data_IF_801528704527
#
_entry.id   IF_801528704527
#
_cell.length_a   1.000
_cell.length_b   1.000
_cell.length_c   1.000
_cell.angle_alpha   90.00
_cell.angle_beta   90.00
_cell.angle_gamma   90.00
#
_symmetry.space_group_name_H-M   'P 1'
#
loop_
_entity.id
_entity.type
_entity.pdbx_description
1 polymer ?
#
# COMPACT_ATOMS: atom_id res chain seq x y z
N UNK A 1 -14.82 -9.89 -14.16
CA UNK A 1 -14.31 -9.48 -12.63
C UNK A 1 -13.42 -8.15 -12.84
N UNK A 2 -13.99 -7.08 -11.24
CA UNK A 2 -13.12 -5.98 -11.91
C UNK A 2 -11.73 -5.84 -11.68
N UNK A 3 -11.02 -4.83 -12.70
CA UNK A 3 -9.62 -5.39 -12.61
C UNK A 3 -9.11 -4.99 -11.30
N UNK A 4 -7.84 -6.00 -10.46
CA UNK A 4 -7.45 -5.96 -9.56
C UNK A 4 -6.71 -4.13 -9.51
N UNK A 5 -6.72 -4.10 -7.92
CA UNK A 5 -6.15 -2.57 -7.90
C UNK A 5 -5.11 -2.59 -6.86
N UNK A 6 -3.62 -2.19 -7.27
CA UNK A 6 -2.28 -2.59 -6.19
C UNK A 6 -2.62 -0.43 -5.71
N UNK A 7 -2.40 -0.05 -4.88
CA UNK A 7 -1.95 0.94 -3.69
C UNK A 7 -0.69 0.89 -3.41
N UNK A 8 -0.23 2.24 -4.13
CA UNK A 8 1.20 2.75 -3.82
C UNK A 8 1.18 3.80 -2.70
N UNK A 9 1.29 3.32 -1.28
CA UNK A 9 1.66 4.20 -0.16
C UNK A 9 3.39 4.77 -0.24
N UNK A 10 3.05 6.12 -0.76
CA UNK A 10 4.19 6.79 -0.25
C UNK A 10 4.64 7.72 0.89
N UNK A 11 5.48 8.40 1.73
CA UNK A 11 5.38 9.57 2.93
C UNK A 11 5.25 10.93 2.02
N UNK A 12 4.67 11.36 2.95
CA UNK A 12 4.08 12.76 2.39
C UNK A 12 5.35 13.68 2.93
N UNK A 13 6.18 13.38 3.71
CA UNK A 13 6.98 14.52 3.57
C UNK A 13 8.38 14.53 2.93
N UNK A 14 8.65 13.23 3.20
CA UNK A 14 9.95 13.28 1.93
C UNK A 14 9.26 11.88 0.97
N UNK A 15 8.73 11.57 -0.01
CA UNK A 15 8.33 10.59 -0.71
C UNK A 15 9.33 10.05 -1.70
N UNK A 16 9.59 8.74 -1.50
CA UNK A 16 10.83 7.98 -2.51
C UNK A 16 10.59 7.44 -3.61
N UNK A 17 9.35 6.83 -4.12
CA UNK A 17 8.86 6.62 -5.27
C UNK A 17 9.14 7.50 -6.67
N UNK A 18 8.85 7.04 -7.66
CA UNK A 18 9.04 8.47 -8.70
C UNK A 18 7.66 8.60 -8.78
N UNK A 19 6.80 10.28 -9.07
CA UNK A 19 5.97 10.53 -8.83
C UNK A 19 4.67 9.83 -9.80
N UNK A 20 5.46 8.86 -10.63
CA UNK A 20 4.21 8.94 -11.56
C UNK A 20 4.27 7.29 -11.51
N UNK A 21 5.39 6.99 -10.95
CA UNK A 21 5.43 5.33 -10.42
C UNK A 21 5.50 4.35 -11.85
N UNK A 22 6.34 4.62 -12.82
CA UNK A 22 6.69 4.54 -14.08
C UNK A 22 7.21 2.64 -13.92
N UNK A 23 8.14 2.70 -13.06
CA UNK A 23 8.60 1.21 -13.43
C UNK A 23 7.46 0.06 -12.92
N UNK A 24 6.38 0.45 -11.69
CA UNK A 24 5.39 -0.25 -10.98
C UNK A 24 4.20 0.11 -12.25
N UNK A 25 3.80 0.78 -12.90
CA UNK A 25 3.16 0.98 -13.87
C UNK A 25 3.46 0.18 -14.79
N UNK A 26 4.94 0.42 -15.83
CA UNK A 26 5.18 -0.63 -16.76
C UNK A 26 4.98 -2.19 -16.25
N UNK A 27 5.66 -2.29 -15.55
CA UNK A 27 5.97 -3.83 -14.94
C UNK A 27 4.25 -4.65 -15.11
N UNK A 28 3.94 -4.18 -14.04
CA UNK A 28 2.40 -4.12 -13.74
C UNK A 28 1.51 -4.74 -14.92
N UNK A 29 1.52 -3.34 -15.63
CA UNK A 29 1.11 -3.43 -17.06
C UNK A 29 -1.03 -3.61 -17.11
N UNK A 30 -1.09 -4.11 -17.47
CA UNK A 30 -2.66 -4.63 -17.71
C UNK A 30 -3.82 -5.75 -16.45
N UNK A 31 -2.05 -6.04 -15.77
CA UNK A 31 -2.87 -7.20 -14.60
C UNK A 31 -3.47 -6.63 -13.39
N UNK A 32 -3.03 -5.10 -13.62
CA UNK A 32 -3.64 -4.13 -12.46
C UNK A 32 -3.83 -2.84 -12.60
N UNK A 33 -4.97 -2.11 -12.54
CA UNK A 33 -4.54 -0.52 -11.82
C UNK A 33 -3.21 -0.16 -10.85
N UNK A 34 -2.77 0.79 -11.21
CA UNK A 34 -2.21 0.81 -9.86
C UNK A 34 -2.15 2.59 -9.81
N UNK A 35 -2.42 3.15 -8.45
CA UNK A 35 -2.98 4.38 -8.23
C UNK A 35 -1.14 4.74 -7.11
N UNK A 36 -1.39 5.80 -6.96
CA UNK A 36 -0.13 6.47 -5.64
C UNK A 36 -0.96 7.54 -4.50
N UNK A 37 -0.62 7.09 -3.24
CA UNK A 37 -0.83 8.31 -2.13
C UNK A 37 -0.30 8.88 -1.64
N UNK A 38 -0.11 9.46 -1.07
CA UNK A 38 0.76 10.36 -0.19
C UNK A 38 0.60 10.07 1.17
N UNK A 39 0.50 9.44 2.04
CA UNK A 39 0.02 9.40 3.76
C UNK A 39 1.53 9.40 4.47
N UNK A 40 0.98 10.39 5.78
CA UNK A 40 1.69 10.36 7.02
C UNK A 40 1.59 9.31 7.83
N UNK A 41 0.26 9.07 8.09
CA UNK A 41 -0.15 8.00 9.00
C UNK A 41 -1.68 7.41 8.71
N UNK A 42 -1.90 6.24 9.15
CA UNK A 42 -3.27 5.59 8.90
C UNK A 42 -4.76 6.71 8.92
N UNK A 43 -4.39 7.36 9.37
CA UNK A 43 -5.52 8.32 9.14
C UNK A 43 -5.48 8.70 7.69
N UNK A 44 -4.74 9.33 7.14
CA UNK A 44 -4.52 9.71 5.75
C UNK A 44 -5.16 8.57 4.53
N UNK A 45 -5.33 7.09 5.03
CA UNK A 45 -5.65 6.46 4.24
C UNK A 45 -7.43 6.75 3.31
N UNK A 46 -7.38 6.84 2.40
CA UNK A 46 -8.66 7.15 1.89
C UNK A 46 -9.30 5.85 1.19
N UNK A 47 -10.35 5.55 0.89
CA UNK A 47 -11.12 4.74 0.99
C UNK A 47 -11.08 4.39 -0.71
N UNK A 48 -10.18 4.27 -1.42
CA UNK A 48 -9.66 4.12 -2.56
C UNK A 48 -8.44 3.16 -1.89
N UNK A 49 -7.84 3.29 -1.21
CA UNK A 49 -6.55 2.80 -0.87
C UNK A 49 -7.28 1.53 0.30
N UNK A 50 -8.13 1.82 1.08
CA UNK A 50 -8.80 1.02 1.91
C UNK A 50 -9.67 -0.32 1.17
N UNK A 51 -9.78 0.13 -0.18
CA UNK A 51 -10.72 -0.90 -1.12
C UNK A 51 -9.34 -1.55 -2.20
N UNK A 52 -7.99 -1.51 -2.07
CA UNK A 52 -7.27 -2.17 -2.82
C UNK A 52 -6.70 -3.35 -2.72
N UNK A 53 -6.61 -4.28 -3.98
CA UNK A 53 -6.31 -5.65 -3.78
C UNK A 53 -4.50 -6.15 -3.13
N UNK A 54 -3.71 -5.31 -3.06
CA UNK A 54 -2.86 -5.13 -2.54
C UNK A 54 -2.04 -3.98 -2.66
N UNK A 55 -1.30 -3.79 -1.34
CA UNK A 55 -0.14 -2.62 -1.28
C UNK A 55 1.36 -2.51 -1.75
N UNK A 56 1.59 -1.52 -2.30
CA UNK A 56 3.29 -1.03 -1.75
C UNK A 56 3.23 -0.06 -0.98
N UNK A 57 4.54 -0.48 -0.19
CA UNK A 57 4.53 0.83 0.86
C UNK A 57 5.87 1.05 0.86
N UNK A 58 6.44 2.23 1.40
CA UNK A 58 7.75 2.70 1.83
C UNK A 58 7.77 2.50 3.43
N UNK A 59 9.29 2.65 3.83
CA UNK A 59 9.28 2.45 5.25
C UNK A 59 9.12 3.68 6.35
N UNK A 60 8.53 5.41 5.85
CA UNK A 60 8.36 6.07 6.57
C UNK A 60 7.31 6.19 7.04
N UNK A 61 6.13 5.88 6.40
CA UNK A 61 4.77 5.82 6.87
C UNK A 61 4.66 4.75 7.29
N UNK A 62 4.05 4.30 8.88
CA UNK A 62 3.61 3.11 9.76
C UNK A 62 2.65 2.88 9.68
N UNK A 63 2.12 1.66 9.29
CA UNK A 63 0.68 1.11 8.83
C UNK A 63 0.43 0.13 9.85
N UNK A 64 -0.19 0.69 10.62
CA UNK A 64 -1.02 -0.02 12.19
C UNK A 64 -1.66 -1.27 12.18
N UNK A 65 -2.18 -1.94 13.28
CA UNK A 65 -3.29 -2.76 13.35
C UNK A 65 -4.23 -1.48 13.03
N UNK A 66 -4.55 -0.54 13.36
CA UNK A 66 -5.55 0.71 12.82
C UNK A 66 -5.85 0.96 11.57
N UNK A 67 -4.97 0.95 10.88
CA UNK A 67 -4.39 1.48 9.23
C UNK A 67 -4.89 -0.23 8.57
N UNK A 68 -4.24 -1.61 9.31
CA UNK A 68 -4.72 -2.77 8.79
C UNK A 68 -6.21 -3.08 8.62
N UNK A 69 -6.81 -2.58 10.06
CA UNK A 69 -7.99 -3.30 10.00
C UNK A 69 -8.69 -2.52 9.05
N UNK A 70 -8.48 -1.27 8.42
CA UNK A 70 -9.46 -0.54 7.53
C UNK A 70 -9.44 -1.37 6.03
N UNK A 71 -8.34 -2.14 5.29
CA UNK A 71 -8.09 -2.82 4.33
C UNK A 71 -9.43 -3.83 4.11
N UNK A 72 -9.86 -3.54 3.27
CA UNK A 72 -11.08 -4.44 2.79
C UNK A 72 -10.92 -5.58 1.88
N UNK A 73 -10.13 -5.47 0.90
CA UNK A 73 -9.99 -6.61 0.11
C UNK A 73 -8.45 -6.80 -0.25
N UNK A 74 -7.57 -6.22 0.79
CA UNK A 74 -5.61 -6.51 0.80
C UNK A 74 -5.56 -8.25 0.74
N UNK A 75 -4.62 -8.48 -0.41
CA UNK A 75 -4.31 -10.50 -0.02
C UNK A 75 -2.31 -10.07 0.17
N UNK A 76 -1.72 -8.70 0.47
CA UNK A 76 -0.77 -8.86 -0.03
C UNK A 76 -0.42 -6.95 0.38
N UNK A 77 0.83 -7.20 1.08
CA UNK A 77 1.40 -6.03 1.50
C UNK A 77 2.78 -6.18 1.23
N UNK A 78 3.35 -5.59 0.09
CA UNK A 78 4.92 -5.33 -0.07
C UNK A 78 5.61 -4.13 0.36
N UNK A 79 6.47 -4.74 1.35
CA UNK A 79 7.10 -3.50 1.43
C UNK A 79 8.29 -2.95 0.59
N UNK A 80 8.47 -2.19 0.15
CA UNK A 80 9.47 -1.70 -0.93
C UNK A 80 10.88 -1.27 -0.26
N UNK A 81 11.84 -2.25 0.34
CA UNK A 81 12.87 -2.11 1.05
C UNK A 81 12.97 -4.09 1.60
N UNK A 82 14.19 -3.88 2.17
CA UNK A 82 14.63 -4.93 3.26
C UNK A 82 13.68 -4.97 4.27
N UNK A 83 13.71 -3.55 5.59
CA UNK A 83 13.22 -3.95 6.57
C UNK A 83 11.12 -3.55 6.69
N UNK A 84 10.88 -4.09 7.20
CA UNK A 84 9.14 -4.61 7.40
C UNK A 84 8.74 -4.05 8.68
N UNK A 85 9.77 -3.70 9.86
CA UNK A 85 9.14 -3.35 11.10
C UNK A 85 8.04 -2.12 11.09
N UNK A 86 7.92 -1.25 9.99
CA UNK A 86 7.29 -0.02 9.80
C UNK A 86 5.43 -0.72 9.70
N UNK A 87 5.54 -2.04 9.43
CA UNK A 87 3.86 -2.74 8.92
C UNK A 87 4.02 -3.83 10.39
N UNK A 88 2.50 -3.66 10.91
CA UNK A 88 2.23 -4.71 11.83
C UNK A 88 1.64 -5.89 11.52
N UNK A 89 3.02 -6.71 10.96
CA UNK A 89 2.82 -8.10 10.75
C UNK A 89 1.94 -9.01 11.34
N UNK A 90 1.75 -8.78 12.92
CA UNK A 90 0.88 -9.62 13.28
C UNK A 90 -0.44 -9.27 12.94
N UNK A 91 -1.12 -7.95 12.98
CA UNK A 91 -2.03 -8.00 12.59
C UNK A 91 -2.67 -8.12 10.90
N UNK A 92 -1.46 -7.91 10.26
CA UNK A 92 -1.81 -8.08 8.86
C UNK A 92 -1.96 -10.10 8.75
N UNK A 93 -1.48 -10.87 9.26
CA UNK A 93 -1.91 -12.02 9.30
C UNK A 93 -3.15 -12.26 10.10
N UNK A 94 -3.05 -11.76 11.28
CA UNK A 94 -4.87 -11.92 12.01
C UNK A 94 -6.09 -12.17 10.61
N UNK A 95 -5.60 -11.05 9.63
CA UNK A 95 -6.51 -10.39 8.73
C UNK A 95 -6.28 -11.66 7.55
N UNK A 96 -5.47 -12.28 7.31
CA UNK A 96 -5.25 -13.71 5.96
C UNK A 96 -4.25 -12.45 5.23
N UNK A 97 -3.51 -11.45 5.19
CA UNK A 97 -2.92 -11.08 4.39
C UNK A 97 -1.31 -11.31 4.22
#
# INVERSE_FOLDING_TARGET
MPQPHIAIIDWTTSPQGDPDSTIECQIIGAAARVTRTLCETDADLTDEVCAANAIIIWHNMPLTAKGIAKLQNCRAIIRNGVGFDSVDVAAARQRGI
#
